data_IF_959932971006
#
_entry.id   IF_959932971006
#
_cell.length_a   1.000
_cell.length_b   1.000
_cell.length_c   1.000
_cell.angle_alpha   90.00
_cell.angle_beta   90.00
_cell.angle_gamma   90.00
#
_symmetry.space_group_name_H-M   'P 1'
#
loop_
_entity.id
_entity.type
_entity.pdbx_description
1 polymer ?
#
# COMPACT_ATOMS: atom_id res chain seq x y z
N UNK A 1 6.37 14.45 15.91
CA UNK A 1 6.96 12.97 15.42
C UNK A 1 5.98 12.36 14.44
N UNK A 2 4.95 12.13 15.06
CA UNK A 2 4.01 10.87 14.65
C UNK A 2 3.42 11.80 12.87
N UNK A 3 3.51 12.71 12.63
CA UNK A 3 3.55 12.83 11.26
C UNK A 3 4.28 12.88 9.95
N UNK A 4 5.46 12.69 10.52
CA UNK A 4 6.81 12.07 9.43
C UNK A 4 6.30 10.65 9.51
N UNK A 5 6.60 9.90 10.54
CA UNK A 5 6.39 8.41 10.33
C UNK A 5 5.27 8.24 9.36
N UNK A 6 4.12 8.53 9.88
CA UNK A 6 2.85 8.51 8.91
C UNK A 6 2.84 8.36 6.97
N UNK A 7 3.90 9.74 6.87
CA UNK A 7 3.99 10.14 5.53
C UNK A 7 5.26 8.78 5.08
N UNK A 8 6.35 8.37 6.08
CA UNK A 8 7.17 7.38 5.59
C UNK A 8 6.54 6.05 5.19
N UNK A 9 5.63 6.08 6.14
CA UNK A 9 4.82 4.49 5.74
C UNK A 9 3.95 5.12 4.56
N UNK A 10 3.27 5.42 4.34
CA UNK A 10 2.76 6.23 3.31
C UNK A 10 3.22 5.92 1.46
N UNK A 11 4.65 6.40 1.68
CA UNK A 11 5.28 6.02 1.10
C UNK A 11 6.19 4.86 0.53
N UNK A 12 6.47 4.28 1.74
CA UNK A 12 6.61 2.59 1.75
C UNK A 12 5.55 1.63 1.03
N UNK A 13 4.25 1.89 1.48
CA UNK A 13 3.10 1.10 1.07
C UNK A 13 2.82 1.19 0.13
N UNK A 14 2.80 2.60 -0.53
CA UNK A 14 2.08 2.64 -2.00
C UNK A 14 3.21 2.60 -3.14
N UNK A 15 4.35 2.21 -2.75
CA UNK A 15 5.64 1.88 -3.43
C UNK A 15 4.88 0.21 -4.20
N UNK A 16 5.29 0.84 -5.45
CA UNK A 16 5.18 -0.65 -6.40
C UNK A 16 6.14 -1.70 -5.88
N UNK A 17 7.64 -1.59 -4.74
CA UNK A 17 8.14 -2.55 -4.66
C UNK A 17 7.85 -3.00 -3.49
N UNK A 18 6.55 -2.33 -2.73
CA UNK A 18 5.84 -3.39 -1.77
C UNK A 18 4.90 -4.66 -2.06
N UNK A 19 4.02 -3.96 -3.08
CA UNK A 19 3.50 -5.04 -3.84
C UNK A 19 3.81 -6.18 -4.57
N UNK A 20 5.14 -6.21 -5.27
CA UNK A 20 5.88 -7.06 -6.01
C UNK A 20 6.62 -7.91 -4.73
N UNK A 21 6.91 -7.32 -3.57
CA UNK A 21 7.40 -7.81 -2.21
C UNK A 21 6.41 -8.61 -1.68
N UNK A 22 4.75 -8.50 -1.75
CA UNK A 22 3.67 -9.13 -1.03
C UNK A 22 3.36 -10.24 -2.00
N UNK A 23 3.40 -9.70 -3.57
CA UNK A 23 2.92 -10.76 -4.48
C UNK A 23 4.41 -12.32 -4.60
N UNK A 24 5.55 -11.73 -4.51
CA UNK A 24 6.50 -12.87 -4.08
C UNK A 24 6.17 -13.68 -2.94
N UNK A 25 6.23 -12.95 -1.65
CA UNK A 25 5.91 -13.88 -0.69
C UNK A 25 4.67 -14.72 -1.01
N UNK A 26 3.61 -14.17 -1.54
CA UNK A 26 2.31 -15.71 -1.77
C UNK A 26 2.98 -16.35 -2.96
N UNK A 27 4.02 -16.53 -3.47
CA UNK A 27 4.06 -17.05 -4.77
C UNK A 27 5.11 -18.25 -4.28
N UNK A 28 6.05 -17.75 -3.40
CA UNK A 28 6.66 -18.68 -2.36
C UNK A 28 5.86 -19.61 -1.49
N UNK A 29 5.10 -19.09 -0.86
CA UNK A 29 3.85 -19.89 0.23
C UNK A 29 3.51 -20.53 -0.94
N UNK A 30 2.70 -20.45 -1.87
CA UNK A 30 2.08 -21.09 -3.13
C UNK A 30 3.04 -22.59 -3.45
N UNK A 31 4.32 -22.51 -3.86
CA UNK A 31 5.25 -23.21 -4.39
C UNK A 31 5.27 -24.11 -2.86
N UNK A 32 5.50 -22.88 -1.98
CA UNK A 32 6.02 -24.50 -0.48
C UNK A 32 5.01 -25.48 -0.32
N UNK A 33 3.35 -24.45 -0.63
CA UNK A 33 2.72 -25.89 -0.09
C UNK A 33 2.82 -26.93 -1.61
N UNK A 34 2.59 -26.66 -2.68
CA UNK A 34 2.54 -27.62 -3.84
C UNK A 34 3.63 -28.45 -3.29
N UNK A 35 5.14 -27.93 -2.96
CA UNK A 35 6.29 -28.66 -2.47
C UNK A 35 5.76 -29.67 -1.55
N UNK A 36 5.06 -28.93 -0.19
CA UNK A 36 4.50 -30.03 0.52
C UNK A 36 3.67 -31.41 -0.01
N UNK A 37 2.65 -30.82 -0.35
CA UNK A 37 1.65 -31.65 -0.68
C UNK A 37 2.08 -32.75 -1.82
N UNK A 38 3.16 -32.99 -2.57
CA UNK A 38 3.84 -33.65 -3.33
C UNK A 38 4.10 -35.25 -2.37
N UNK A 39 4.33 -35.08 -1.12
CA UNK A 39 4.90 -36.07 -0.17
C UNK A 39 4.95 -35.54 0.78
N UNK A 40 4.01 -35.12 2.07
CA UNK A 40 3.94 -34.27 2.89
C UNK A 40 4.40 -34.90 4.05
N UNK A 41 4.45 -36.63 3.92
CA UNK A 41 5.30 -37.15 5.60
C UNK A 41 6.71 -36.85 5.20
N UNK A 42 7.22 -36.71 4.17
CA UNK A 42 8.58 -36.81 3.91
C UNK A 42 9.08 -35.17 3.84
N UNK A 43 8.43 -33.77 3.31
CA UNK A 43 9.02 -33.31 2.70
C UNK A 43 8.91 -31.61 3.93
N UNK A 44 7.28 -32.11 4.78
CA UNK A 44 6.94 -31.51 6.06
C UNK A 44 8.55 -31.18 7.16
N UNK A 45 9.30 -33.07 7.31
CA UNK A 45 9.87 -32.78 8.14
C UNK A 45 11.53 -32.43 7.61
N UNK A 46 11.45 -31.92 6.05
CA UNK A 46 12.89 -31.49 5.45
C UNK A 46 13.47 -30.19 6.28
N UNK A 47 14.78 -29.37 6.68
CA UNK A 47 14.52 -28.03 7.51
C UNK A 47 14.33 -26.79 7.18
N UNK A 48 14.99 -27.02 5.16
CA UNK A 48 14.48 -26.03 4.20
C UNK A 48 13.28 -25.30 3.94
N UNK A 49 12.30 -26.54 4.61
CA UNK A 49 10.80 -26.15 4.35
C UNK A 49 10.36 -25.27 5.96
N UNK A 50 10.94 -25.90 7.25
CA UNK A 50 10.57 -25.41 8.04
C UNK A 50 11.75 -23.85 8.31
N UNK A 51 12.61 -23.75 7.89
CA UNK A 51 13.02 -22.38 7.54
C UNK A 51 12.70 -21.44 7.22
N UNK A 52 12.28 -21.62 5.63
CA UNK A 52 10.98 -21.17 4.57
C UNK A 52 9.53 -20.39 5.47
N UNK A 53 9.21 -21.68 6.23
CA UNK A 53 7.89 -21.20 6.92
C UNK A 53 8.04 -20.35 8.32
N UNK A 54 9.15 -20.40 8.67
CA UNK A 54 9.47 -19.38 9.72
C UNK A 54 10.48 -17.58 9.18
N UNK A 55 10.65 -17.80 7.87
CA UNK A 55 10.74 -16.54 7.34
C UNK A 55 9.75 -16.00 7.15
N UNK A 56 8.54 -16.98 6.70
CA UNK A 56 7.30 -16.08 5.90
C UNK A 56 6.00 -15.60 7.26
N UNK A 57 6.46 -16.65 8.01
CA UNK A 57 5.80 -15.60 9.13
C UNK A 57 6.84 -14.42 9.60
N UNK A 58 7.85 -14.57 9.81
CA UNK A 58 8.65 -13.43 10.37
C UNK A 58 8.28 -12.33 9.68
N UNK A 59 8.05 -12.56 8.56
CA UNK A 59 7.88 -10.96 7.12
C UNK A 59 6.28 -10.86 7.61
N UNK A 60 5.54 -11.95 7.80
CA UNK A 60 3.81 -11.37 8.28
C UNK A 60 3.65 -10.92 9.00
N UNK A 61 4.90 -10.80 10.46
CA UNK A 61 5.09 -10.45 11.91
C UNK A 61 5.19 -8.93 11.77
N UNK A 62 6.28 -8.66 10.45
CA UNK A 62 6.71 -7.16 10.38
C UNK A 62 5.96 -6.49 9.94
N UNK A 63 5.01 -7.07 9.00
CA UNK A 63 4.06 -6.48 8.31
C UNK A 63 2.90 -6.12 9.24
N UNK A 64 2.25 -6.80 9.90
CA UNK A 64 1.41 -6.87 10.94
C UNK A 64 1.95 -5.25 12.21
N UNK A 65 3.00 -5.86 12.27
CA UNK A 65 3.77 -4.96 13.42
C UNK A 65 3.74 -3.05 12.63
N UNK A 66 4.10 -3.37 11.52
CA UNK A 66 3.97 -1.99 10.07
C UNK A 66 2.53 -1.22 10.50
N UNK A 67 1.42 -2.08 10.23
CA UNK A 67 0.56 -1.54 10.27
C UNK A 67 -0.12 -1.23 11.62
N UNK A 68 0.19 -1.83 12.91
CA UNK A 68 -0.30 -2.12 13.93
C UNK A 68 0.47 -0.41 15.04
N UNK A 69 1.64 -0.31 14.17
CA UNK A 69 2.35 0.94 14.71
C UNK A 69 1.96 2.31 13.90
N UNK A 70 0.98 2.26 12.34
CA UNK A 70 0.61 3.34 12.03
C UNK A 70 -0.74 3.54 12.39
N UNK A 71 -1.22 2.17 12.23
CA UNK A 71 -3.12 2.72 12.66
C UNK A 71 -3.50 2.72 14.00
N UNK A 72 -2.64 2.24 15.06
CA UNK A 72 -2.63 2.20 16.66
C UNK A 72 -4.13 1.86 16.98
N UNK A 73 -5.41 2.64 17.27
CA UNK A 73 -6.40 2.64 17.82
C UNK A 73 -7.59 2.00 16.65
N UNK A 74 -7.18 2.66 15.00
CA UNK A 74 -8.31 2.49 14.27
C UNK A 74 -7.11 0.79 13.58
N UNK A 75 -6.43 0.51 14.10
CA UNK A 75 -6.04 -0.70 13.89
C UNK A 75 -6.78 -1.81 14.48
N UNK A 76 -7.07 -1.93 15.78
CA UNK A 76 -8.30 -2.79 16.43
C UNK A 76 -9.84 -2.62 15.65
N UNK A 77 -10.22 -1.42 15.17
CA UNK A 77 -11.06 -1.19 14.47
C UNK A 77 -11.53 -2.48 13.49
N UNK A 78 -10.60 -2.54 12.84
CA UNK A 78 -10.87 -3.18 11.41
C UNK A 78 -10.77 -4.64 11.91
N UNK A 79 -11.81 -5.42 11.62
CA UNK A 79 -11.72 -7.02 11.61
C UNK A 79 -11.13 -7.73 10.91
N UNK A 80 -10.46 -7.14 9.61
CA UNK A 80 -9.30 -7.86 9.29
C UNK A 80 -7.87 -7.83 9.33
N UNK A 81 -7.56 -6.72 10.35
CA UNK A 81 -6.40 -6.51 10.85
C UNK A 81 -6.27 -7.56 12.37
N UNK A 82 -7.63 -7.44 12.98
CA UNK A 82 -7.76 -8.28 14.18
C UNK A 82 -7.73 -9.93 13.59
N UNK A 83 -8.38 -10.15 12.59
CA UNK A 83 -8.19 -11.79 11.73
C UNK A 83 -6.87 -11.62 11.87
N UNK A 84 -5.94 -11.18 11.29
CA UNK A 84 -4.38 -11.34 10.66
C UNK A 84 -3.59 -11.31 12.13
N UNK A 85 -4.34 -11.05 13.29
CA UNK A 85 -3.52 -10.96 14.43
C UNK A 85 -4.17 -12.35 15.21
N UNK A 86 -4.76 -12.98 14.90
CA UNK A 86 -5.60 -13.76 15.84
C UNK A 86 -4.83 -14.90 15.11
N UNK A 87 -5.05 -14.70 13.32
CA UNK A 87 -4.31 -16.48 12.59
C UNK A 87 -2.70 -16.24 12.99
N UNK A 88 -1.96 -15.27 13.19
CA UNK A 88 -0.69 -15.11 13.81
C UNK A 88 -0.50 -15.63 15.03
N UNK A 89 -1.03 -15.51 15.90
CA UNK A 89 -1.27 -15.95 17.09
C UNK A 89 -1.47 -17.74 16.90
N UNK A 90 -2.43 -17.63 16.36
CA UNK A 90 -2.89 -19.64 15.89
C UNK A 90 -1.44 -19.75 14.91
N UNK A 91 -1.31 -19.67 14.17
CA UNK A 91 -0.02 -20.40 13.68
C UNK A 91 1.27 -20.09 14.28
N UNK A 92 1.72 -19.25 14.77
CA UNK A 92 2.99 -19.07 16.16
C UNK A 92 2.67 -20.47 17.24
N UNK A 93 1.79 -20.43 18.09
CA UNK A 93 1.27 -21.41 18.71
C UNK A 93 1.51 -22.72 18.26
N UNK A 94 0.47 -23.01 17.26
CA UNK A 94 1.14 -24.09 16.39
C UNK A 94 2.40 -24.69 15.75
N UNK A 95 3.11 -23.46 15.36
CA UNK A 95 4.52 -24.26 15.37
C UNK A 95 5.47 -24.25 16.91
N UNK A 96 4.77 -23.30 17.74
CA UNK A 96 5.38 -23.82 19.24
C UNK A 96 5.15 -25.50 19.68
N UNK A 97 4.21 -25.62 19.15
CA UNK A 97 3.25 -27.17 19.81
C UNK A 97 4.38 -27.96 19.07
N UNK A 98 3.92 -27.83 17.65
CA UNK A 98 4.76 -28.52 16.77
C UNK A 98 6.64 -29.02 16.98
N UNK A 99 7.21 -28.15 17.65
CA UNK A 99 8.87 -28.04 17.32
C UNK A 99 8.83 -28.64 19.22
N UNK A 100 7.82 -28.39 20.14
CA UNK A 100 8.14 -28.71 21.74
C UNK A 100 7.93 -30.21 21.21
N UNK A 101 6.67 -31.10 20.54
CA UNK A 101 6.67 -32.14 19.97
C UNK A 101 8.05 -32.71 19.35
N UNK A 102 8.33 -32.25 18.75
CA UNK A 102 9.55 -32.98 17.78
C UNK A 102 10.53 -32.95 18.31
N UNK A 103 10.97 -31.95 19.29
CA UNK A 103 12.16 -32.02 20.10
C UNK A 103 12.18 -32.76 21.78
N UNK A 104 10.65 -32.79 22.16
CA UNK A 104 10.65 -34.04 22.93
C UNK A 104 10.85 -35.54 22.51
N UNK A 105 10.14 -35.69 21.43
CA UNK A 105 10.20 -36.90 20.75
C UNK A 105 11.83 -38.09 20.50
N UNK A 106 12.80 -36.36 20.14
CA UNK A 106 13.93 -36.76 19.92
C UNK A 106 14.96 -37.39 20.77
N UNK A 107 14.60 -37.57 22.41
CA UNK A 107 14.91 -38.01 23.11
C UNK A 107 14.10 -39.13 24.17
N UNK A 108 12.77 -39.39 23.66
CA UNK A 108 12.25 -40.80 23.98
C UNK A 108 11.62 -41.40 22.91
N UNK A 109 12.23 -42.77 22.99
CA UNK A 109 12.12 -43.85 21.88
C UNK A 109 10.48 -44.11 21.13
N UNK A 110 10.94 -44.74 20.15
CA UNK A 110 10.37 -46.03 19.27
C UNK A 110 9.27 -46.81 20.15
N UNK A 111 7.83 -46.18 19.56
CA UNK A 111 6.67 -47.41 19.64
C UNK A 111 5.64 -46.65 19.19
N UNK A 112 4.55 -46.52 18.52
CA UNK A 112 3.32 -47.07 18.10
C UNK A 112 2.72 -45.77 17.96
N UNK A 113 3.15 -44.34 17.62
CA UNK A 113 2.18 -43.05 17.49
C UNK A 113 2.21 -42.68 16.15
N UNK A 114 3.09 -43.25 14.95
CA UNK A 114 3.40 -42.23 13.89
C UNK A 114 2.49 -41.89 12.83
N UNK A 115 1.45 -42.45 12.58
CA UNK A 115 0.63 -41.87 12.29
C UNK A 115 -0.37 -40.81 12.26
N UNK A 116 -0.42 -40.44 13.80
CA UNK A 116 -1.49 -39.38 14.40
C UNK A 116 -0.83 -37.79 14.22
N UNK A 117 0.43 -37.87 14.13
CA UNK A 117 1.33 -36.87 14.29
C UNK A 117 1.19 -36.57 12.77
N UNK A 118 1.65 -36.77 11.82
CA UNK A 118 1.80 -36.88 10.42
C UNK A 118 0.15 -36.21 9.69
N UNK A 119 -0.95 -36.84 10.67
CA UNK A 119 -2.41 -35.86 10.18
C UNK A 119 -2.20 -34.54 10.40
N UNK A 120 -1.95 -34.25 12.01
CA UNK A 120 -1.94 -32.80 13.00
C UNK A 120 -1.12 -32.26 11.78
N UNK A 121 -0.27 -32.09 11.75
CA UNK A 121 1.46 -31.42 10.76
C UNK A 121 -0.31 -31.20 9.11
N UNK A 122 -0.10 -32.27 8.72
CA UNK A 122 -0.91 -31.23 7.19
C UNK A 122 -1.92 -30.54 7.52
N UNK A 123 -2.80 -31.14 8.92
CA UNK A 123 -4.41 -30.14 8.93
C UNK A 123 -3.67 -28.46 9.09
N UNK A 124 -2.45 -28.74 10.27
CA UNK A 124 -2.27 -27.05 10.49
C UNK A 124 -1.81 -26.91 9.52
N UNK A 125 -1.18 -26.90 8.68
CA UNK A 125 -0.09 -26.58 7.46
C UNK A 125 -1.70 -26.32 6.15
N UNK A 126 -2.79 -26.97 5.98
CA UNK A 126 -3.64 -26.66 5.20
C UNK A 126 -4.56 -25.59 6.16
N UNK A 127 -4.47 -25.22 7.04
CA UNK A 127 -5.32 -24.41 8.31
C UNK A 127 -4.84 -23.04 7.93
N UNK A 128 -3.12 -23.10 8.22
CA UNK A 128 -2.50 -22.00 7.38
C UNK A 128 -2.71 -21.51 6.43
N UNK A 129 -2.77 -22.29 5.01
CA UNK A 129 -2.65 -21.94 3.77
C UNK A 129 -4.03 -21.13 3.42
N UNK A 130 -5.06 -21.78 4.25
CA UNK A 130 -6.37 -21.03 4.31
C UNK A 130 -6.48 -19.67 4.51
N UNK A 131 -6.05 -19.38 6.02
CA UNK A 131 -5.28 -18.42 6.22
C UNK A 131 -4.97 -17.35 5.57
N UNK A 132 -3.86 -18.08 4.98
CA UNK A 132 -2.98 -17.13 3.88
C UNK A 132 -4.08 -16.60 2.80
N UNK A 133 -4.68 -17.45 2.21
CA UNK A 133 -5.69 -16.74 1.10
C UNK A 133 -6.21 -15.96 1.96
N UNK A 134 -7.22 -16.05 2.56
CA UNK A 134 -8.05 -14.93 3.30
C UNK A 134 -7.30 -13.28 3.23
N UNK A 135 -5.77 -13.66 3.79
CA UNK A 135 -5.24 -12.34 3.68
C UNK A 135 -5.18 -11.75 2.77
N UNK A 136 -4.35 -12.70 1.10
CA UNK A 136 -4.38 -12.29 0.04
C UNK A 136 -6.22 -11.29 -0.27
N UNK A 137 -6.65 -12.19 -0.16
CA UNK A 137 -8.10 -11.70 -0.28
C UNK A 137 -8.31 -10.41 0.31
N UNK A 138 -8.07 -10.31 1.77
CA UNK A 138 -8.04 -8.85 2.20
C UNK A 138 -6.88 -7.81 2.20
N UNK A 139 -5.98 -8.07 1.69
CA UNK A 139 -4.79 -7.33 0.61
C UNK A 139 -5.25 -6.53 -0.31
N UNK A 140 -5.91 -7.82 -1.20
CA UNK A 140 -6.26 -7.35 -2.68
C UNK A 140 -7.41 -5.97 -2.47
N UNK A 141 -8.72 -6.46 -1.80
CA UNK A 141 -8.92 -5.22 -1.37
C UNK A 141 -9.44 -4.00 -0.56
N UNK A 142 -8.01 -3.94 0.69
CA UNK A 142 -7.50 -2.48 0.75
C UNK A 142 -6.72 -2.10 -0.25
N UNK A 143 -6.03 -2.63 -0.86
CA UNK A 143 -5.72 -2.31 -2.62
C UNK A 143 -6.33 -1.73 -3.24
N UNK A 144 -7.43 -2.38 -3.79
CA UNK A 144 -8.83 -1.69 -4.39
C UNK A 144 -9.11 0.00 -3.63
N UNK A 145 -9.41 -0.51 -2.71
CA UNK A 145 -10.00 0.51 -1.74
C UNK A 145 -9.28 2.11 -2.15
N UNK A 146 -7.48 1.44 -1.44
CA UNK A 146 -6.43 2.59 -1.86
C UNK A 146 -6.37 3.45 -3.53
N UNK A 147 -6.30 2.45 -4.40
CA UNK A 147 -6.53 2.97 -5.73
C UNK A 147 -7.72 3.65 -6.15
N UNK A 148 -9.00 3.62 -5.31
CA UNK A 148 -9.91 4.53 -5.49
C UNK A 148 -9.58 5.87 -5.18
N UNK A 149 -9.27 6.21 -3.64
CA UNK A 149 -9.19 7.30 -3.40
C UNK A 149 -7.56 8.24 -4.05
N UNK A 150 -6.51 6.91 -4.20
CA UNK A 150 -5.75 8.12 -4.89
C UNK A 150 -5.99 8.36 -6.67
N UNK A 151 -6.82 7.76 -7.15
CA UNK A 151 -7.73 8.63 -8.24
C UNK A 151 -8.49 9.98 -8.05
N UNK A 152 -9.21 9.91 -6.85
CA UNK A 152 -10.07 10.79 -6.36
C UNK A 152 -9.02 11.94 -6.14
N UNK A 153 -7.82 11.71 -5.47
CA UNK A 153 -6.89 12.89 -5.22
C UNK A 153 -6.57 13.56 -6.20
N UNK A 154 -5.97 12.55 -7.06
CA UNK A 154 -5.28 12.87 -8.52
C UNK A 154 -6.44 14.11 -9.78
N UNK A 155 -7.69 13.63 -9.40
CA UNK A 155 -8.91 14.02 -10.25
C UNK A 155 -8.90 15.33 -9.40
N UNK A 156 -9.03 15.64 -8.15
CA UNK A 156 -8.85 16.96 -7.28
C UNK A 156 -7.63 17.64 -7.53
N UNK A 157 -6.18 17.10 -7.89
CA UNK A 157 -5.25 17.83 -7.54
C UNK A 157 -5.17 18.66 -9.25
N UNK A 158 -6.16 17.86 -10.53
CA UNK A 158 -6.16 18.04 -11.92
C UNK A 158 -7.40 19.35 -11.58
N UNK A 159 -7.99 18.98 -11.46
CA UNK A 159 -9.04 20.47 -11.52
C UNK A 159 -8.19 21.75 -10.69
N UNK A 160 -8.21 21.53 -9.68
CA UNK A 160 -7.41 22.98 -8.90
C UNK A 160 -6.44 23.59 -9.47
N UNK A 161 -5.37 22.86 -10.40
CA UNK A 161 -4.47 22.96 -11.33
C UNK A 161 -5.17 23.55 -12.71
N UNK A 162 -6.63 23.28 -12.91
CA UNK A 162 -7.14 23.80 -14.31
C UNK A 162 -7.77 24.82 -13.90
N UNK A 163 -8.34 25.23 -12.79
CA UNK A 163 -8.84 26.21 -12.49
C UNK A 163 -7.56 27.51 -12.25
N UNK A 164 -7.10 27.48 -11.60
CA UNK A 164 -5.39 28.18 -11.77
C UNK A 164 -5.14 28.43 -13.10
N UNK A 165 -4.79 27.57 -13.51
CA UNK A 165 -4.41 27.93 -15.17
C UNK A 165 -5.74 29.13 -15.74
N UNK A 166 -6.73 28.98 -15.76
CA UNK A 166 -7.89 29.39 -16.28
C UNK A 166 -7.59 31.05 -16.10
N UNK A 167 -8.03 30.79 -14.35
CA UNK A 167 -7.82 32.44 -13.88
C UNK A 167 -6.38 33.50 -14.62
N UNK A 168 -5.21 32.54 -14.66
CA UNK A 168 -4.13 33.24 -14.89
C UNK A 168 -3.94 33.83 -16.42
N UNK A 169 -5.00 33.04 -17.03
CA UNK A 169 -5.38 32.85 -18.92
C UNK A 169 -6.16 34.10 -18.93
N UNK A 170 -7.38 34.32 -18.04
CA UNK A 170 -8.03 35.85 -17.64
C UNK A 170 -7.60 37.10 -17.45
N UNK A 171 -6.55 36.50 -16.11
CA UNK A 171 -6.17 37.95 -16.09
C UNK A 171 -5.03 38.60 -16.90
N UNK A 172 -4.20 37.50 -17.79
CA UNK A 172 -3.43 37.98 -19.21
C UNK A 172 -4.56 39.02 -20.01
N UNK A 173 -5.82 37.88 -20.29
CA UNK A 173 -6.29 38.89 -21.20
C UNK A 173 -7.24 39.87 -21.12
N UNK A 174 -7.35 40.38 -19.04
CA UNK A 174 -7.80 41.64 -18.90
C UNK A 174 -6.37 42.50 -18.92
N UNK A 175 -5.18 42.12 -18.81
CA UNK A 175 -3.68 43.31 -18.17
C UNK A 175 -4.00 43.36 -19.92
N UNK A 176 -4.33 42.58 -21.04
CA UNK A 176 -3.87 42.79 -22.45
C UNK A 176 -5.33 43.70 -22.87
N UNK A 177 -5.87 43.70 -22.67
CA UNK A 177 -7.34 44.25 -22.99
C UNK A 177 -6.83 46.21 -22.63
N UNK A 178 -6.91 45.93 -21.01
CA UNK A 178 -6.85 47.30 -20.20
C UNK A 178 -5.19 47.88 -20.95
N UNK A 179 -4.18 47.36 -21.69
CA UNK A 179 -2.65 47.89 -22.24
C UNK A 179 -3.30 48.63 -23.19
N UNK A 180 -4.36 47.92 -24.08
CA UNK A 180 -5.24 48.16 -25.39
C UNK A 180 -5.71 49.58 -25.32
N UNK A 181 -6.48 49.59 -24.52
CA UNK A 181 -7.02 50.45 -24.07
C UNK A 181 -6.53 51.96 -23.93
N UNK A 182 -5.61 51.56 -22.65
CA UNK A 182 -4.55 53.02 -23.05
C UNK A 182 -3.74 53.51 -23.77
N UNK A 183 -3.77 52.78 -24.80
CA UNK A 183 -2.85 52.76 -26.18
C UNK A 183 -4.08 53.50 -27.20
N UNK A 184 -5.03 53.25 -26.76
CA UNK A 184 -5.82 54.04 -27.39
C UNK A 184 -6.34 55.43 -27.55
N UNK A 185 -6.68 55.69 -25.73
CA UNK A 185 -6.24 56.92 -25.35
C UNK A 185 -5.24 57.57 -25.26
N UNK A 186 -4.20 56.88 -25.16
CA UNK A 186 -3.41 57.70 -25.77
C UNK A 186 -3.29 58.49 -27.33
N UNK A 187 -3.21 57.75 -27.95
CA UNK A 187 -3.75 57.96 -29.51
C UNK A 187 -4.30 58.81 -29.96
N UNK A 188 -5.63 59.50 -28.95
CA UNK A 188 -6.75 60.07 -28.87
C UNK A 188 -6.40 61.37 -28.52
N UNK A 189 -5.81 61.93 -27.27
CA UNK A 189 -4.84 62.81 -26.72
C UNK A 189 -4.05 63.31 -27.61
N UNK A 190 -3.23 62.78 -28.30
CA UNK A 190 -1.96 63.18 -29.57
C UNK A 190 -2.38 63.79 -30.76
N UNK A 191 -3.58 63.33 -30.76
CA UNK A 191 -4.61 64.05 -32.28
C UNK A 191 -5.10 65.10 -31.96
N UNK A 192 -5.26 65.65 -30.52
CA UNK A 192 -6.32 66.09 -30.20
C UNK A 192 -5.07 67.92 -30.29
N UNK A 193 -3.98 67.23 -29.51
CA UNK A 193 -3.13 68.34 -29.41
C UNK A 193 -2.34 68.47 -30.89
N UNK A 194 -2.34 68.06 -31.47
CA UNK A 194 -2.22 68.18 -32.85
C UNK A 194 -2.67 69.20 -33.56
N UNK A 195 -3.96 68.82 -33.49
CA UNK A 195 -5.21 70.00 -33.98
C UNK A 195 -4.97 71.24 -33.33
N UNK A 196 -4.75 71.27 -32.10
CA UNK A 196 -4.48 72.81 -31.62
C UNK A 196 -3.45 73.25 -31.70
N UNK A 197 -2.40 72.75 -31.80
CA UNK A 197 -1.51 73.78 -32.54
C UNK A 197 -1.45 74.04 -34.12
N UNK A 198 -2.41 72.94 -35.13
CA UNK A 198 -2.60 73.51 -36.66
C UNK A 198 -3.16 74.81 -36.29
N UNK A 199 -4.15 75.13 -35.19
CA UNK A 199 -5.00 76.51 -35.24
C UNK A 199 -4.56 77.48 -34.86
N UNK A 200 -3.32 77.62 -33.95
CA UNK A 200 -2.40 78.01 -33.61
C UNK A 200 -1.80 78.99 -34.54
N UNK A 201 -1.58 78.82 -35.88
CA UNK A 201 -0.09 78.63 -36.51
C UNK A 201 -0.68 79.47 -37.76
N UNK A 202 -2.42 79.82 -37.58
CA UNK A 202 -3.10 80.69 -38.64
C UNK A 202 -3.32 81.93 -38.07
N UNK A 203 -3.00 82.34 -37.08
CA UNK A 203 -3.05 84.26 -36.33
C UNK A 203 -1.67 84.58 -36.53
#
# INVERSE_FOLDING_TARGET
>A
MQNKFNHAYNLIITSKYYMVFLSTQLIVSVCVLVYILQNPAENLKKPVVLIVEVVLAITILLDILLRLIKEKKAFFNDCWNLFDIISLIIISSLLIIFYQNEYHLSEIEISKGMENDDIIGVILISFRYIIQIFRICASIRKQNQSRILNKQVKEINLQDFQVENTNIKDIQAENFQNHLENINKMNSQTNRTQNDSAINHKH
#
